data_IF_289963155991
#
_entry.id   IF_289963155991
#
_cell.length_a   1.000
_cell.length_b   1.000
_cell.length_c   1.000
_cell.angle_alpha   90.00
_cell.angle_beta   90.00
_cell.angle_gamma   90.00
#
_symmetry.space_group_name_H-M   'P 1'
#
loop_
_entity.id
_entity.type
_entity.pdbx_description
1 polymer ?
#
# COMPACT_ATOMS: atom_id res chain seq x y z
N UNK A 1 -18.36 -18.75 -15.87
CA UNK A 1 -19.13 -17.91 -15.77
C UNK A 1 -19.29 -17.02 -14.68
N UNK A 2 -18.66 -16.52 -13.89
CA UNK A 2 -18.65 -15.28 -12.81
C UNK A 2 -18.39 -14.10 -12.92
N UNK A 3 -17.20 -14.04 -14.30
CA UNK A 3 -16.53 -13.27 -14.60
C UNK A 3 -16.74 -12.14 -15.77
N UNK A 4 -17.96 -12.38 -16.10
CA UNK A 4 -18.59 -11.52 -17.50
C UNK A 4 -19.53 -10.75 -17.64
N UNK A 5 -19.70 -10.07 -16.03
CA UNK A 5 -20.71 -8.94 -15.66
C UNK A 5 -20.17 -8.19 -14.26
N UNK A 6 -18.63 -8.11 -13.68
CA UNK A 6 -18.62 -6.74 -13.63
C UNK A 6 -17.97 -5.98 -13.99
N UNK A 7 -18.15 -4.75 -13.92
CA UNK A 7 -17.75 -3.46 -14.58
C UNK A 7 -15.88 -4.01 -14.14
N UNK A 8 -14.47 -3.80 -15.38
CA UNK A 8 -13.32 -4.30 -14.62
C UNK A 8 -12.85 -3.60 -13.52
N UNK A 9 -12.82 -4.39 -12.39
CA UNK A 9 -12.33 -4.23 -11.40
C UNK A 9 -10.68 -3.88 -11.12
N UNK A 10 -10.12 -2.79 -10.80
CA UNK A 10 -8.96 -2.65 -11.00
C UNK A 10 -8.25 -2.61 -9.80
N UNK A 11 -7.86 -4.16 -9.48
CA UNK A 11 -7.29 -4.49 -8.17
C UNK A 11 -6.05 -3.75 -8.02
N UNK A 12 -5.70 -3.06 -7.19
CA UNK A 12 -4.48 -2.15 -6.59
C UNK A 12 -4.77 -2.99 -5.15
N UNK A 13 -5.39 -3.67 -4.27
CA UNK A 13 -4.83 -4.20 -2.83
C UNK A 13 -4.23 -5.16 -2.65
N UNK A 14 -4.02 -5.92 -4.13
CA UNK A 14 -3.33 -7.04 -4.36
C UNK A 14 -1.76 -6.83 -5.37
N UNK A 15 -0.54 -6.79 -4.51
CA UNK A 15 1.07 -6.85 -4.86
C UNK A 15 1.10 -7.75 -5.63
N UNK A 16 1.22 -7.71 -7.03
CA UNK A 16 1.56 -8.57 -8.72
C UNK A 16 2.70 -7.87 -8.88
N UNK A 17 3.40 -9.14 -9.62
CA UNK A 17 3.95 -7.94 -10.42
C UNK A 17 3.29 -7.13 -11.91
N UNK A 18 3.74 -6.19 -12.23
CA UNK A 18 3.01 -5.42 -13.16
C UNK A 18 3.43 -5.78 -14.42
N UNK A 19 3.87 -6.34 -15.40
CA UNK A 19 4.17 -7.01 -16.53
C UNK A 19 3.11 -8.31 -16.60
N UNK A 20 2.22 -8.55 -15.38
CA UNK A 20 1.57 -9.69 -15.48
C UNK A 20 2.69 -10.89 -15.60
N UNK A 21 2.34 -12.24 -16.16
CA UNK A 21 2.49 -13.51 -16.11
C UNK A 21 3.84 -13.84 -17.35
N UNK A 22 4.79 -13.91 -16.99
CA UNK A 22 6.07 -13.70 -18.44
C UNK A 22 5.96 -14.34 -19.62
N UNK A 23 4.91 -15.65 -19.99
CA UNK A 23 4.70 -15.77 -21.15
C UNK A 23 3.32 -16.69 -20.83
N UNK A 24 2.07 -16.24 -20.84
CA UNK A 24 1.11 -16.62 -20.93
C UNK A 24 0.68 -17.81 -21.56
N UNK A 25 0.70 -17.97 -22.97
CA UNK A 25 0.26 -19.13 -23.27
C UNK A 25 1.39 -20.45 -23.44
N UNK A 26 2.78 -20.40 -23.07
CA UNK A 26 3.35 -21.09 -22.37
C UNK A 26 2.78 -22.24 -20.98
N UNK A 27 2.69 -20.80 -19.92
CA UNK A 27 2.30 -21.31 -18.98
C UNK A 27 0.52 -22.24 -19.40
N UNK A 28 -0.34 -21.47 -19.89
CA UNK A 28 -1.11 -22.13 -20.94
C UNK A 28 -1.07 -23.80 -21.39
N UNK A 29 0.20 -23.93 -22.14
CA UNK A 29 0.33 -25.36 -22.49
C UNK A 29 1.51 -26.27 -21.62
N UNK A 30 1.70 -25.47 -20.33
CA UNK A 30 2.17 -26.54 -19.58
C UNK A 30 1.48 -26.76 -18.71
N UNK A 31 0.26 -26.03 -18.10
CA UNK A 31 -0.92 -26.17 -17.39
C UNK A 31 -1.82 -27.89 -18.02
N UNK A 32 -2.03 -27.62 -19.39
CA UNK A 32 -2.92 -28.50 -19.96
C UNK A 32 -1.76 -30.15 -19.79
N UNK A 33 -0.26 -29.44 -20.25
CA UNK A 33 0.24 -30.69 -20.87
C UNK A 33 0.22 -31.54 -18.84
N UNK A 34 0.28 -31.13 -18.09
CA UNK A 34 0.51 -31.17 -16.65
C UNK A 34 -0.91 -31.90 -16.54
N UNK A 35 -2.05 -31.54 -16.77
CA UNK A 35 -2.71 -31.93 -16.68
C UNK A 35 -3.04 -33.72 -17.13
N UNK A 36 -2.50 -34.07 -17.74
CA UNK A 36 -2.37 -35.84 -18.62
C UNK A 36 -1.94 -36.22 -17.56
N UNK A 37 -1.16 -35.90 -16.91
CA UNK A 37 -0.60 -36.68 -15.10
C UNK A 37 -1.68 -36.33 -13.76
N UNK A 38 -2.47 -35.87 -13.68
CA UNK A 38 -3.72 -35.50 -12.87
C UNK A 38 -3.90 -36.83 -12.03
N UNK A 39 -4.02 -37.85 -12.59
CA UNK A 39 -4.44 -39.01 -12.28
C UNK A 39 -3.13 -39.69 -11.18
N UNK A 40 -2.15 -39.35 -11.15
CA UNK A 40 -1.19 -39.74 -10.56
C UNK A 40 -0.47 -39.30 -9.24
N UNK A 41 -0.23 -39.08 -8.28
CA UNK A 41 0.58 -38.07 -7.17
C UNK A 41 1.78 -37.88 -7.60
N UNK A 42 2.08 -36.40 -7.66
CA UNK A 42 3.77 -36.33 -7.93
C UNK A 42 4.57 -37.03 -7.06
N UNK A 43 5.58 -37.37 -7.54
CA UNK A 43 7.01 -37.68 -6.61
C UNK A 43 6.80 -36.66 -5.56
N UNK A 44 6.39 -37.26 -4.23
CA UNK A 44 6.66 -36.08 -2.83
C UNK A 44 8.13 -36.14 -2.47
N UNK A 45 9.14 -36.28 -3.00
CA UNK A 45 10.65 -36.32 -3.16
C UNK A 45 10.94 -34.52 -3.23
N UNK A 46 9.39 -34.17 -4.85
CA UNK A 46 10.04 -33.33 -5.25
C UNK A 46 11.49 -32.65 -5.98
N UNK A 47 12.19 -33.70 -6.57
CA UNK A 47 13.36 -33.58 -7.00
C UNK A 47 13.91 -32.43 -8.22
N UNK A 48 12.85 -32.69 -8.91
CA UNK A 48 13.04 -31.44 -9.97
C UNK A 48 12.97 -30.62 -9.79
N UNK A 49 11.73 -29.82 -8.74
CA UNK A 49 10.63 -29.10 -8.36
C UNK A 49 12.67 -28.26 -7.49
N UNK A 50 13.33 -29.03 -6.30
CA UNK A 50 14.14 -28.72 -5.80
C UNK A 50 15.48 -28.32 -6.60
N UNK A 51 15.85 -29.25 -7.42
CA UNK A 51 17.17 -28.45 -8.34
C UNK A 51 16.83 -27.57 -9.27
N UNK A 52 14.96 -26.99 -9.53
CA UNK A 52 15.10 -25.95 -10.76
C UNK A 52 15.09 -24.62 -9.44
N UNK A 53 14.32 -24.80 -8.02
CA UNK A 53 14.69 -23.50 -7.10
C UNK A 53 16.01 -23.46 -6.75
N UNK A 54 16.86 -24.10 -6.39
CA UNK A 54 18.17 -24.53 -6.04
C UNK A 54 19.02 -23.58 -7.34
N UNK A 55 18.98 -23.98 -8.35
CA UNK A 55 19.78 -23.18 -9.42
C UNK A 55 19.36 -21.62 -9.57
N UNK A 56 17.75 -21.59 -9.36
CA UNK A 56 17.30 -20.34 -9.18
C UNK A 56 17.81 -19.30 -8.16
N UNK A 57 17.91 -19.59 -6.68
CA UNK A 57 18.44 -19.13 -5.58
C UNK A 57 19.99 -18.84 -5.64
N UNK A 58 20.87 -20.01 -5.93
CA UNK A 58 22.04 -20.34 -6.28
C UNK A 58 22.55 -20.80 -5.26
N UNK A 59 21.67 -22.00 -4.50
CA UNK A 59 22.11 -23.07 -3.25
C UNK A 59 22.10 -24.28 -4.13
N UNK A 60 21.90 -24.97 -2.97
CA UNK A 60 22.11 -26.76 -3.49
C UNK A 60 20.86 -27.32 -3.39
N UNK A 61 20.09 -28.32 -3.81
CA UNK A 61 19.14 -28.50 -3.51
C UNK A 61 18.26 -29.28 -2.54
N UNK A 62 19.28 -29.80 -1.63
CA UNK A 62 19.19 -30.11 -0.32
C UNK A 62 18.49 -28.83 0.98
N UNK A 63 18.65 -27.80 0.45
CA UNK A 63 18.68 -26.72 0.88
C UNK A 63 17.22 -26.26 0.72
N UNK A 64 16.36 -26.77 -0.49
CA UNK A 64 15.43 -26.26 -0.73
C UNK A 64 14.34 -27.28 -0.29
N UNK A 65 13.03 -26.14 0.70
CA UNK A 65 11.48 -27.21 0.60
C UNK A 65 10.20 -26.41 0.05
N UNK A 66 9.83 -27.95 -0.56
CA UNK A 66 8.87 -26.91 -1.64
C UNK A 66 7.72 -26.73 -0.46
N UNK A 67 6.65 -25.55 -1.15
CA UNK A 67 5.39 -25.33 -0.66
C UNK A 67 4.61 -24.68 -1.61
N UNK A 68 3.03 -25.01 -1.37
CA UNK A 68 2.01 -24.29 -1.59
C UNK A 68 1.76 -22.82 -1.47
N UNK A 69 2.37 -22.18 -1.93
CA UNK A 69 2.97 -20.32 -1.51
C UNK A 69 3.31 -20.24 0.02
N UNK A 70 3.89 -19.13 0.01
CA UNK A 70 3.99 -18.98 1.28
C UNK A 70 3.69 -19.09 2.75
N UNK A 71 2.30 -18.92 2.41
CA UNK A 71 1.57 -19.34 3.69
C UNK A 71 1.60 -20.56 3.84
N UNK A 72 2.00 -21.94 3.77
CA UNK A 72 2.06 -23.28 3.95
C UNK A 72 3.79 -22.88 4.63
N UNK A 73 4.55 -22.43 4.20
CA UNK A 73 5.88 -22.07 4.75
C UNK A 73 5.69 -21.36 6.03
N UNK A 74 5.13 -20.36 6.61
CA UNK A 74 4.99 -20.02 7.70
C UNK A 74 3.95 -21.27 8.78
N UNK A 75 3.54 -21.40 8.32
CA UNK A 75 2.41 -23.13 9.20
C UNK A 75 3.47 -24.39 9.48
N UNK A 76 4.33 -24.28 8.48
CA UNK A 76 5.35 -25.38 8.22
C UNK A 76 6.64 -24.94 9.35
N UNK A 77 7.07 -23.64 9.33
CA UNK A 77 7.92 -23.19 9.99
C UNK A 77 7.35 -23.28 11.35
N UNK A 78 6.75 -22.69 11.52
CA UNK A 78 6.10 -22.95 13.15
C UNK A 78 5.97 -24.09 13.66
N UNK A 79 5.42 -25.01 13.03
CA UNK A 79 5.10 -26.51 14.09
C UNK A 79 6.36 -27.44 13.48
N UNK A 80 7.53 -26.95 12.68
CA UNK A 80 8.57 -27.66 13.02
C UNK A 80 9.48 -27.37 14.02
N UNK A 81 9.54 -25.91 14.52
CA UNK A 81 10.31 -24.91 15.32
C UNK A 81 9.91 -24.48 16.96
N UNK A 82 8.21 -24.44 16.71
CA UNK A 82 8.17 -23.82 17.68
C UNK A 82 7.44 -24.85 18.97
N UNK A 83 7.54 -25.22 20.62
CA UNK A 83 6.79 -25.00 21.40
C UNK A 83 5.92 -24.42 21.99
N UNK A 84 5.01 -24.83 23.26
CA UNK A 84 4.23 -24.27 23.95
C UNK A 84 4.91 -23.39 24.86
N UNK A 85 4.52 -22.10 24.64
CA UNK A 85 5.37 -21.58 25.82
C UNK A 85 6.64 -20.57 25.16
N UNK A 86 7.16 -21.34 23.91
CA UNK A 86 7.64 -20.36 23.21
C UNK A 86 7.89 -19.02 22.93
N UNK A 87 8.71 -18.13 22.82
CA UNK A 87 8.52 -16.42 23.09
C UNK A 87 9.19 -16.45 21.44
N UNK A 88 8.55 -15.87 20.30
CA UNK A 88 9.38 -15.38 19.25
C UNK A 88 8.76 -13.91 18.79
N UNK A 89 10.22 -13.24 18.85
CA UNK A 89 9.95 -12.21 18.36
C UNK A 89 9.24 -11.32 17.18
N UNK A 90 8.53 -10.27 17.04
CA UNK A 90 8.12 -9.94 15.84
C UNK A 90 7.78 -8.43 15.75
N UNK A 91 8.62 -7.53 15.07
CA UNK A 91 8.39 -6.12 14.50
C UNK A 91 7.31 -6.06 13.80
N UNK A 92 6.81 -4.78 14.42
CA UNK A 92 5.10 -4.88 13.89
C UNK A 92 5.39 -2.94 13.26
N UNK A 93 4.72 -2.86 12.17
CA UNK A 93 4.05 -3.22 11.56
C UNK A 93 3.98 -4.32 10.58
N UNK A 94 3.54 -5.85 10.88
CA UNK A 94 4.31 -6.54 9.24
C UNK A 94 2.71 -7.52 9.16
N UNK A 95 3.22 -8.84 8.19
CA UNK A 95 2.03 -10.09 7.63
C UNK A 95 1.40 -10.82 8.76
N UNK A 96 0.38 -10.52 8.76
CA UNK A 96 -0.15 -10.92 10.37
C UNK A 96 -0.96 -12.53 10.45
N UNK A 97 -0.36 -12.73 9.44
CA UNK A 97 -0.12 -14.45 9.35
C UNK A 97 0.69 -15.05 10.52
N UNK A 98 2.19 -14.37 10.69
CA UNK A 98 3.24 -14.51 11.47
C UNK A 98 2.50 -15.14 12.76
N UNK A 99 1.99 -13.57 13.05
CA UNK A 99 1.36 -13.85 14.69
C UNK A 99 0.55 -14.38 14.61
N UNK A 100 -0.78 -15.42 13.96
CA UNK A 100 -1.70 -16.21 13.81
C UNK A 100 -1.16 -17.35 14.04
N UNK A 101 0.11 -17.97 13.64
CA UNK A 101 0.74 -18.61 13.41
C UNK A 101 1.62 -19.47 14.28
N UNK A 102 2.19 -18.44 15.07
CA UNK A 102 2.99 -18.46 16.34
C UNK A 102 1.99 -18.26 17.71
N UNK A 103 0.96 -18.02 17.86
CA UNK A 103 -0.45 -18.39 18.46
C UNK A 103 -0.76 -19.76 18.22
N UNK A 104 -1.05 -20.21 16.98
CA UNK A 104 -1.97 -21.27 16.63
C UNK A 104 -0.91 -22.39 17.32
N UNK A 105 0.76 -22.30 17.41
CA UNK A 105 1.83 -23.23 18.23
C UNK A 105 1.53 -23.38 19.90
N UNK A 106 0.40 -22.05 20.26
CA UNK A 106 0.84 -22.28 21.68
C UNK A 106 2.01 -21.02 21.83
N UNK A 107 2.67 -20.59 21.19
CA UNK A 107 3.79 -20.00 21.87
C UNK A 107 3.69 -18.09 21.70
N UNK A 108 4.42 -17.44 22.39
CA UNK A 108 4.19 -16.04 22.89
C UNK A 108 5.13 -15.37 21.60
N UNK A 109 4.17 -14.10 21.03
CA UNK A 109 4.28 -13.20 20.20
C UNK A 109 4.91 -12.29 21.07
N UNK A 110 6.17 -11.94 20.95
CA UNK A 110 7.18 -10.27 21.47
C UNK A 110 7.01 -9.56 20.69
N UNK A 111 5.64 -8.86 20.41
CA UNK A 111 5.48 -7.66 19.88
C UNK A 111 6.49 -6.68 20.02
N UNK A 112 7.26 -6.30 18.86
CA UNK A 112 8.03 -5.15 19.09
C UNK A 112 7.80 -3.96 17.74
N UNK A 113 8.27 -2.88 18.19
CA UNK A 113 7.61 -1.59 17.12
C UNK A 113 8.87 -1.98 16.12
N UNK A 114 8.96 -1.28 14.70
CA UNK A 114 9.48 -0.81 13.77
C UNK A 114 10.30 0.28 14.13
N UNK A 115 10.99 0.84 15.54
CA UNK A 115 12.06 2.44 15.71
C UNK A 115 12.65 2.26 14.44
N UNK A 116 11.91 3.88 14.45
CA UNK A 116 12.45 4.60 12.62
C UNK A 116 12.37 3.91 11.75
N UNK A 117 11.35 4.13 11.12
CA UNK A 117 10.49 3.34 9.75
C UNK A 117 11.52 3.58 8.73
N UNK A 118 12.54 3.26 8.72
CA UNK A 118 13.29 2.91 7.91
C UNK A 118 15.11 2.04 7.40
N UNK A 119 14.71 1.60 8.98
CA UNK A 119 16.19 0.96 9.08
C UNK A 119 16.54 0.22 10.36
N UNK A 120 15.91 -0.04 11.35
CA UNK A 120 16.35 0.06 12.57
C UNK A 120 15.65 -1.76 13.06
N UNK A 121 16.30 -2.76 13.06
CA UNK A 121 16.12 -4.02 13.94
C UNK A 121 16.96 -3.74 15.16
N UNK A 122 17.30 -3.21 15.30
CA UNK A 122 18.32 -2.32 16.80
C UNK A 122 17.66 -2.24 17.82
N UNK A 123 16.49 -2.46 18.08
CA UNK A 123 15.60 -2.95 19.47
C UNK A 123 15.48 -4.19 19.99
N UNK A 124 16.28 -4.95 19.33
CA UNK A 124 16.56 -6.15 19.31
C UNK A 124 17.57 -6.52 20.14
N UNK A 125 17.47 -6.83 21.47
CA UNK A 125 18.98 -7.18 22.11
C UNK A 125 19.68 -8.61 22.46
N UNK A 126 20.38 -9.37 22.52
CA UNK A 126 21.09 -10.71 23.36
C UNK A 126 19.78 -10.66 24.38
N UNK A 127 19.33 -10.04 25.11
CA UNK A 127 18.73 -10.27 26.17
C UNK A 127 17.48 -10.75 25.77
N UNK A 128 16.93 -10.45 24.63
CA UNK A 128 16.05 -10.62 23.66
C UNK A 128 16.13 -11.84 22.94
N UNK A 129 17.15 -12.01 21.90
CA UNK A 129 17.54 -12.97 21.52
C UNK A 129 17.65 -14.29 22.71
N UNK A 130 18.26 -14.52 23.47
CA UNK A 130 18.31 -15.31 24.35
C UNK A 130 17.38 -15.77 25.13
N UNK A 131 16.22 -15.20 25.00
CA UNK A 131 15.15 -15.42 25.65
C UNK A 131 13.94 -15.82 24.73
N UNK A 132 14.36 -15.73 23.99
CA UNK A 132 13.53 -16.08 22.33
C UNK A 132 14.02 -17.22 21.33
N UNK A 133 12.61 -18.07 20.83
CA UNK A 133 12.83 -19.24 20.01
C UNK A 133 13.55 -18.22 18.83
N UNK A 134 12.54 -17.63 18.51
CA UNK A 134 13.24 -17.00 17.03
C UNK A 134 12.59 -15.77 16.95
N UNK A 135 12.76 -14.75 15.69
CA UNK A 135 12.71 -13.88 15.20
C UNK A 135 12.21 -14.08 14.01
N UNK A 136 10.70 -13.25 13.80
CA UNK A 136 10.42 -13.24 12.07
C UNK A 136 10.79 -11.68 11.39
N UNK A 137 11.45 -11.64 10.51
CA UNK A 137 11.70 -10.24 9.74
C UNK A 137 11.13 -10.78 8.34
N UNK A 138 10.28 -9.89 7.97
CA UNK A 138 9.73 -9.52 6.68
C UNK A 138 10.47 -8.91 5.78
N UNK A 139 11.37 -8.80 4.60
CA UNK A 139 12.66 -8.36 3.82
C UNK A 139 12.31 -8.66 2.34
N UNK A 140 12.13 -7.62 1.67
CA UNK A 140 11.16 -6.09 1.78
C UNK A 140 9.83 -6.07 2.93
N UNK A 141 9.75 -5.34 4.04
CA UNK A 141 8.44 -5.44 4.74
C UNK A 141 7.41 -5.35 4.24
N UNK A 142 5.82 -6.17 4.50
CA UNK A 142 4.49 -6.21 4.18
C UNK A 142 3.97 -5.56 5.71
N UNK A 143 3.50 -4.52 5.83
CA UNK A 143 2.87 -3.27 4.60
C UNK A 143 4.09 -2.17 4.18
N UNK A 144 4.88 -2.35 4.85
CA UNK A 144 5.43 -1.06 4.64
C UNK A 144 6.29 -0.44 3.25
N UNK A 145 7.49 -2.17 2.72
CA UNK A 145 7.61 -2.11 1.21
C UNK A 145 9.64 -1.61 1.88
N UNK A 146 9.91 -1.59 2.89
CA UNK A 146 11.13 -0.86 3.13
C UNK A 146 11.89 -2.64 3.33
N UNK A 147 13.19 -2.14 2.56
CA UNK A 147 14.12 -3.29 2.34
C UNK A 147 15.28 -2.84 3.45
N UNK A 148 15.56 -4.16 3.85
CA UNK A 148 16.45 -4.04 5.27
C UNK A 148 17.92 -4.64 4.34
N UNK A 149 18.64 -3.24 4.19
CA UNK A 149 20.36 -4.09 3.78
C UNK A 149 21.03 -5.59 4.38
N UNK A 150 21.04 -6.05 3.65
CA UNK A 150 22.13 -7.62 3.75
C UNK A 150 23.04 -7.35 4.82
N UNK A 151 24.18 -6.29 4.91
CA UNK A 151 24.66 -6.50 6.07
C UNK A 151 24.16 -6.23 7.84
N UNK A 152 23.13 -5.52 7.69
CA UNK A 152 22.25 -5.56 9.03
C UNK A 152 21.90 -7.10 9.70
N UNK A 153 20.85 -7.52 8.32
CA UNK A 153 20.76 -9.12 8.47
C UNK A 153 21.73 -9.56 9.21
N UNK A 154 22.86 -9.67 7.97
CA UNK A 154 24.26 -10.78 8.71
C UNK A 154 24.69 -10.58 10.00
N UNK A 155 24.63 -8.98 10.20
CA UNK A 155 24.85 -9.01 11.69
C UNK A 155 23.82 -9.61 12.66
N UNK A 156 22.47 -9.33 12.64
CA UNK A 156 21.49 -10.22 13.25
C UNK A 156 21.46 -11.44 13.04
N UNK A 157 21.78 -12.10 12.08
CA UNK A 157 21.98 -13.49 11.82
C UNK A 157 23.21 -14.13 12.83
N UNK A 158 24.25 -13.23 12.75
CA UNK A 158 25.26 -13.81 13.59
C UNK A 158 24.94 -13.37 15.03
N UNK A 159 24.32 -12.43 15.64
CA UNK A 159 23.58 -12.53 17.06
C UNK A 159 22.63 -13.24 17.60
N UNK A 160 21.73 -13.63 16.37
CA UNK A 160 20.68 -14.73 16.24
C UNK A 160 21.40 -16.43 16.23
N UNK A 161 22.78 -16.64 16.06
CA UNK A 161 23.33 -17.85 15.98
C UNK A 161 23.77 -18.13 17.27
N UNK A 162 24.37 -17.11 17.98
CA UNK A 162 25.50 -16.66 19.10
C UNK A 162 24.44 -17.15 20.10
N UNK A 163 22.94 -16.69 20.07
CA UNK A 163 21.91 -17.11 21.18
C UNK A 163 21.01 -18.20 21.01
N UNK A 164 21.11 -19.23 19.42
CA UNK A 164 20.37 -20.46 19.37
C UNK A 164 19.28 -19.95 19.10
N UNK A 165 18.74 -18.55 18.27
CA UNK A 165 17.74 -18.31 18.29
C UNK A 165 17.35 -18.00 16.67
N UNK A 166 16.72 -19.13 16.35
CA UNK A 166 15.95 -18.62 14.38
C UNK A 166 15.73 -17.40 14.39
N UNK A 167 16.78 -16.62 12.96
CA UNK A 167 15.91 -15.85 12.41
C UNK A 167 15.40 -16.48 10.91
N UNK A 168 14.48 -15.95 11.40
CA UNK A 168 13.07 -16.19 9.85
C UNK A 168 13.09 -15.38 8.63
N UNK A 169 13.22 -15.25 8.01
CA UNK A 169 13.39 -13.87 6.90
C UNK A 169 12.24 -14.47 5.66
N UNK A 170 11.02 -13.72 5.54
CA UNK A 170 10.04 -13.52 4.53
C UNK A 170 10.55 -12.63 3.51
N UNK A 171 11.12 -13.06 2.23
CA UNK A 171 11.63 -12.73 1.22
C UNK A 171 11.02 -12.92 0.05
N UNK A 172 9.41 -13.04 -0.11
CA UNK A 172 8.49 -12.96 -0.95
C UNK A 172 8.54 -11.47 -1.88
N UNK A 173 8.79 -11.08 -2.03
CA UNK A 173 9.29 -9.62 -2.65
C UNK A 173 10.51 -9.10 -3.19
N UNK A 174 11.71 -10.11 -2.33
CA UNK A 174 12.84 -9.35 -3.22
C UNK A 174 13.58 -9.45 -4.42
N UNK A 175 12.86 -10.43 -5.48
CA UNK A 175 13.22 -10.66 -6.54
C UNK A 175 12.38 -9.03 -7.88
N UNK A 176 11.67 -8.85 -6.63
CA UNK A 176 10.57 -7.76 -7.24
C UNK A 176 11.40 -6.22 -6.92
N UNK A 177 12.36 -6.41 -5.79
CA UNK A 177 12.93 -5.07 -5.29
C UNK A 177 14.74 -5.23 -5.66
N UNK A 178 15.34 -5.73 -4.86
CA UNK A 178 16.79 -6.07 -5.04
C UNK A 178 16.92 -7.40 -4.87
N UNK A 179 17.53 -8.29 -5.37
CA UNK A 179 18.41 -9.69 -4.89
C UNK A 179 19.61 -9.74 -4.43
N UNK A 180 20.49 -8.76 -4.57
CA UNK A 180 21.33 -8.74 -4.28
C UNK A 180 21.44 -8.90 -2.29
N UNK A 181 20.50 -8.29 -2.23
CA UNK A 181 20.14 -8.12 -0.50
C UNK A 181 19.49 -9.44 0.23
N UNK A 182 19.55 -10.43 -0.43
CA UNK A 182 18.88 -12.07 -0.28
C UNK A 182 20.20 -12.38 0.99
N UNK A 183 19.47 -12.92 1.48
CA UNK A 183 20.35 -14.14 2.48
C UNK A 183 20.85 -15.72 2.59
N UNK A 184 20.39 -15.82 1.01
CA UNK A 184 19.98 -17.26 0.58
C UNK A 184 21.09 -17.77 0.91
N UNK A 185 22.41 -17.36 0.35
CA UNK A 185 23.94 -17.43 0.32
C UNK A 185 24.52 -18.06 1.47
N UNK A 186 23.94 -17.60 3.25
CA UNK A 186 24.13 -17.53 4.03
C UNK A 186 23.51 -18.79 4.76
N UNK A 187 22.63 -19.77 4.06
CA UNK A 187 22.03 -21.12 5.05
C UNK A 187 22.66 -21.99 5.35
N UNK A 188 23.79 -22.08 4.41
CA UNK A 188 24.83 -23.56 4.56
C UNK A 188 26.33 -22.66 5.70
N UNK A 189 26.33 -21.43 5.60
CA UNK A 189 26.72 -20.60 6.82
C UNK A 189 26.67 -20.73 8.02
N UNK A 190 25.26 -20.64 8.48
CA UNK A 190 24.50 -20.56 9.50
C UNK A 190 23.12 -21.51 9.90
N UNK A 191 22.92 -22.65 10.76
CA UNK A 191 21.86 -23.11 10.71
C UNK A 191 20.90 -22.58 11.26
N UNK A 192 20.74 -21.34 11.82
CA UNK A 192 19.46 -20.73 12.72
C UNK A 192 19.12 -19.70 11.25
N UNK A 193 19.64 -19.69 10.66
CA UNK A 193 18.61 -18.85 9.18
C UNK A 193 17.80 -19.65 8.31
N UNK A 194 16.86 -19.39 8.52
CA UNK A 194 15.03 -19.92 7.36
C UNK A 194 14.53 -18.58 6.68
N UNK A 195 14.71 -19.09 4.84
CA UNK A 195 14.52 -18.22 4.25
C UNK A 195 12.74 -18.41 3.42
N UNK A 196 12.06 -17.58 3.34
CA UNK A 196 11.05 -17.96 2.43
C UNK A 196 10.87 -17.43 1.36
N UNK A 197 10.43 -17.94 0.10
CA UNK A 197 10.43 -16.98 -0.91
C UNK A 197 8.91 -17.43 -1.71
N UNK A 198 8.55 -16.66 -2.47
CA UNK A 198 7.19 -16.81 -3.10
C UNK A 198 6.77 -16.56 -4.88
N UNK A 199 6.33 -17.62 -5.60
CA UNK A 199 6.40 -17.27 -7.04
C UNK A 199 5.47 -17.03 -7.13
N UNK A 200 3.85 -16.66 -6.63
CA UNK A 200 2.84 -16.27 -6.89
C UNK A 200 3.32 -14.71 -6.83
N UNK A 201 4.10 -14.05 -6.49
CA UNK A 201 4.32 -12.40 -6.79
C UNK A 201 4.66 -12.07 -7.98
N UNK A 202 5.84 -12.81 -7.85
CA UNK A 202 7.11 -12.67 -8.36
C UNK A 202 6.56 -13.27 -10.54
N UNK A 203 5.82 -13.82 -10.18
CA UNK A 203 5.40 -14.01 -11.99
C UNK A 203 3.91 -14.13 -11.69
N UNK A 204 2.77 -13.02 -11.48
CA UNK A 204 1.83 -12.93 -11.06
C UNK A 204 0.84 -14.02 -11.06
N UNK A 205 0.87 -15.06 -10.78
CA UNK A 205 0.02 -16.28 -10.76
C UNK A 205 -0.33 -16.85 -9.48
N UNK A 206 -1.14 -15.69 -8.35
CA UNK A 206 -1.57 -15.85 -7.60
C UNK A 206 -2.40 -17.44 -7.23
N UNK A 207 -2.94 -17.78 -8.15
CA UNK A 207 -3.85 -19.28 -8.31
C UNK A 207 -2.99 -20.75 -8.29
N UNK A 208 -1.78 -20.54 -8.76
CA UNK A 208 -1.20 -21.47 -8.89
C UNK A 208 -0.50 -21.95 -7.31
N UNK A 209 -0.47 -21.48 -6.03
CA UNK A 209 0.02 -21.81 -5.37
C UNK A 209 1.46 -22.09 -5.13
N UNK A 210 2.27 -21.26 -5.26
CA UNK A 210 3.94 -21.71 -5.17
C UNK A 210 4.48 -21.28 -4.72
N UNK A 211 5.50 -21.48 -3.64
CA UNK A 211 6.92 -21.10 -2.85
C UNK A 211 7.38 -22.13 -2.55
N UNK A 212 8.61 -21.54 -1.52
CA UNK A 212 9.72 -22.73 -1.32
C UNK A 212 10.52 -22.07 0.01
N UNK A 213 11.14 -22.89 0.86
CA UNK A 213 12.01 -22.04 1.93
C UNK A 213 13.51 -22.41 1.56
N UNK A 214 14.72 -21.95 1.76
CA UNK A 214 15.68 -22.01 1.63
C UNK A 214 16.20 -21.94 3.14
N UNK A 215 16.23 -23.21 3.39
CA UNK A 215 17.17 -23.61 4.80
C UNK A 215 18.45 -24.46 4.77
N UNK A 216 18.98 -24.46 6.01
CA UNK A 216 20.45 -25.42 6.14
C UNK A 216 20.01 -27.04 6.09
N UNK A 217 20.64 -28.11 5.52
CA UNK A 217 19.94 -28.64 5.12
C UNK A 217 19.11 -30.04 6.08
N UNK A 218 20.18 -29.83 7.48
CA UNK A 218 19.92 -30.15 8.66
C UNK A 218 18.29 -29.69 8.95
N UNK A 219 17.74 -28.42 8.54
CA UNK A 219 16.78 -28.06 8.95
C UNK A 219 15.81 -28.57 8.05
N UNK A 220 16.39 -28.53 7.09
CA UNK A 220 15.30 -28.70 5.69
C UNK A 220 15.07 -30.53 5.85
N UNK A 221 15.81 -31.18 6.32
CA UNK A 221 15.23 -32.83 6.57
C UNK A 221 14.19 -33.15 7.97
N UNK A 222 14.21 -32.02 8.95
CA UNK A 222 13.36 -32.01 9.83
C UNK A 222 12.07 -31.15 8.97
N UNK A 223 12.12 -30.19 8.54
CA UNK A 223 10.67 -29.31 7.92
C UNK A 223 10.38 -30.75 7.19
N UNK A 224 10.51 -31.21 5.74
CA UNK A 224 10.61 -32.91 5.61
C UNK A 224 9.95 -33.86 5.81
N UNK A 225 9.96 -33.82 7.75
CA UNK A 225 8.96 -34.57 8.35
C UNK A 225 8.22 -33.87 8.40
N UNK A 226 7.69 -32.88 8.76
CA UNK A 226 6.53 -32.25 9.50
C UNK A 226 6.04 -31.91 8.09
N UNK A 227 6.40 -31.66 6.94
CA UNK A 227 5.64 -31.33 5.74
C UNK A 227 4.46 -32.57 5.52
N UNK A 228 3.33 -31.92 4.85
CA UNK A 228 2.21 -32.79 4.28
C UNK A 228 2.55 -33.28 2.98
N UNK A 229 2.85 -34.82 3.11
CA UNK A 229 3.33 -35.08 1.95
C UNK A 229 2.10 -35.15 0.63
N UNK A 230 2.79 -34.98 -0.76
CA UNK A 230 1.50 -34.32 -1.41
C UNK A 230 1.67 -32.60 -1.48
N UNK A 231 1.91 -31.99 -0.77
CA UNK A 231 1.96 -30.40 -0.84
C UNK A 231 1.28 -29.53 -2.05
N UNK A 232 2.34 -29.82 -2.68
CA UNK A 232 2.11 -29.12 -4.23
C UNK A 232 1.44 -30.46 -5.36
N UNK A 233 0.47 -29.64 -6.25
CA UNK A 233 -0.46 -30.34 -7.01
C UNK A 233 0.39 -30.64 -8.49
N UNK A 234 0.43 -31.50 -9.19
CA UNK A 234 0.62 -31.58 -10.28
C UNK A 234 0.78 -30.61 -11.27
N UNK A 235 -0.27 -29.87 -11.68
CA UNK A 235 0.25 -28.61 -12.52
C UNK A 235 1.40 -27.19 -11.63
N UNK A 236 0.85 -27.22 -10.08
CA UNK A 236 1.82 -26.50 -9.32
C UNK A 236 3.22 -26.10 -9.44
N UNK A 237 3.66 -27.95 -9.44
CA UNK A 237 5.02 -28.86 -9.27
C UNK A 237 5.19 -28.25 -11.15
N UNK A 238 4.67 -28.74 -11.88
CA UNK A 238 5.29 -28.77 -13.03
C UNK A 238 5.53 -26.92 -13.72
N UNK A 239 4.46 -26.32 -13.25
CA UNK A 239 4.55 -25.39 -13.79
C UNK A 239 5.68 -24.15 -12.70
N UNK A 240 6.15 -24.69 -11.72
CA UNK A 240 7.32 -24.14 -10.93
C UNK A 240 8.31 -24.41 -11.17
N UNK A 241 8.54 -25.60 -11.55
CA UNK A 241 9.92 -26.24 -12.55
C UNK A 241 10.35 -25.13 -13.59
N UNK A 242 9.40 -25.11 -14.38
CA UNK A 242 9.42 -24.32 -15.46
C UNK A 242 9.48 -23.17 -15.62
N UNK A 243 8.93 -22.06 -14.18
CA UNK A 243 8.65 -20.83 -14.47
C UNK A 243 10.69 -20.57 -13.74
N UNK A 244 11.18 -21.41 -12.58
CA UNK A 244 12.44 -21.44 -11.56
C UNK A 244 13.02 -21.73 -13.37
N UNK A 245 13.52 -22.96 -13.77
CA UNK A 245 14.21 -23.07 -15.31
C UNK A 245 14.57 -22.01 -16.05
N UNK A 246 13.30 -21.72 -16.53
CA UNK A 246 12.92 -20.28 -17.58
C UNK A 246 14.16 -18.94 -16.99
N UNK A 247 13.60 -18.92 -15.73
CA UNK A 247 14.04 -17.09 -15.19
C UNK A 247 15.60 -17.50 -14.49
N UNK A 248 16.07 -18.70 -14.35
CA UNK A 248 17.44 -19.24 -13.95
C UNK A 248 17.94 -18.70 -15.26
N UNK A 249 17.85 -19.51 -16.08
CA UNK A 249 18.37 -19.58 -17.42
C UNK A 249 18.41 -18.07 -18.14
N UNK A 250 16.90 -17.24 -17.90
CA UNK A 250 17.12 -15.77 -18.73
C UNK A 250 16.35 -14.74 -17.51
N UNK A 251 16.96 -14.27 -16.88
CA UNK A 251 16.64 -13.15 -15.52
C UNK A 251 16.08 -11.90 -16.37
N UNK A 252 16.03 -11.60 -17.88
CA UNK A 252 15.41 -10.78 -18.20
C UNK A 252 13.92 -10.41 -18.08
N UNK A 253 13.02 -11.17 -18.00
CA UNK A 253 11.94 -10.85 -17.59
C UNK A 253 11.78 -10.44 -15.85
N UNK A 254 12.44 -10.63 -15.08
CA UNK A 254 12.16 -9.76 -13.53
C UNK A 254 13.06 -8.39 -13.45
N UNK A 255 14.33 -8.39 -14.38
CA UNK A 255 15.50 -7.11 -14.57
C UNK A 255 14.29 -6.25 -14.98
N UNK A 256 13.55 -6.35 -16.25
CA UNK A 256 12.33 -5.52 -16.80
C UNK A 256 11.31 -5.31 -15.54
N UNK A 257 10.98 -5.89 -14.73
CA UNK A 257 9.81 -5.87 -13.82
C UNK A 257 10.40 -5.25 -12.90
N UNK A 258 11.76 -5.01 -12.66
CA UNK A 258 12.26 -4.17 -11.78
C UNK A 258 12.32 -2.69 -11.80
N UNK A 259 12.96 -2.45 -13.26
CA UNK A 259 12.50 -1.73 -13.90
C UNK A 259 11.43 -0.60 -14.09
N UNK A 260 10.34 -1.60 -14.13
CA UNK A 260 9.08 -1.06 -14.04
C UNK A 260 8.42 -0.32 -13.00
N UNK A 261 8.57 -1.56 -11.94
CA UNK A 261 8.53 -0.98 -10.84
C UNK A 261 9.00 -0.03 -10.21
N UNK A 262 10.45 0.45 -10.51
CA UNK A 262 11.40 1.53 -10.14
C UNK A 262 10.39 2.57 -10.53
N UNK A 263 10.44 3.11 -12.04
CA UNK A 263 10.02 4.04 -12.92
C UNK A 263 8.43 4.34 -12.22
N UNK A 264 7.76 3.15 -12.40
CA UNK A 264 6.47 3.73 -12.37
C UNK A 264 5.90 4.01 -10.22
N UNK A 265 6.96 3.24 -9.52
CA UNK A 265 6.49 3.83 -8.12
C UNK A 265 7.14 5.43 -7.81
N UNK A 266 8.38 5.45 -8.69
CA UNK A 266 8.67 7.23 -8.30
C UNK A 266 7.63 7.49 -8.55
N UNK A 267 6.91 7.83 -9.98
CA UNK A 267 6.03 8.26 -10.98
C UNK A 267 4.67 8.62 -9.84
N UNK A 268 4.36 7.22 -9.06
CA UNK A 268 3.06 6.49 -8.66
C UNK A 268 3.28 7.66 -7.62
N UNK A 269 4.14 7.64 -6.78
CA UNK A 269 4.90 8.57 -5.14
C UNK A 269 4.66 9.89 -5.39
N UNK A 270 5.36 10.44 -6.45
CA UNK A 270 5.13 11.95 -6.74
C UNK A 270 3.68 12.32 -7.21
N UNK A 271 2.86 11.41 -7.45
CA UNK A 271 1.49 12.28 -8.15
C UNK A 271 0.57 11.62 -6.61
N UNK A 272 0.76 10.77 -5.85
CA UNK A 272 0.20 10.57 -4.45
C UNK A 272 0.75 11.61 -3.89
N UNK A 273 1.98 12.00 -3.23
CA UNK A 273 2.16 13.14 -2.76
C UNK A 273 1.42 15.08 -3.14
N UNK A 274 1.10 14.48 -4.24
CA UNK A 274 0.15 16.00 -4.89
C UNK A 274 -1.25 16.13 -4.05
N UNK A 275 -1.93 15.07 -4.15
CA UNK A 275 -3.09 14.81 -3.11
C UNK A 275 -3.00 15.03 -1.75
N UNK A 276 -3.65 16.29 -1.31
CA UNK A 276 -3.39 16.84 -0.18
C UNK A 276 -4.22 15.64 1.00
N UNK A 277 -3.18 15.81 1.96
CA UNK A 277 -3.57 14.91 2.77
C UNK A 277 -2.27 12.84 2.70
N UNK A 278 -2.63 13.14 1.73
CA UNK A 278 -1.57 11.70 0.97
C UNK A 278 -0.15 11.53 1.53
N UNK A 279 0.79 10.86 2.29
CA UNK A 279 1.69 11.42 2.72
C UNK A 279 2.34 9.61 1.80
N UNK A 280 2.90 9.32 1.03
CA UNK A 280 3.26 8.30 1.01
C UNK A 280 4.83 7.90 1.17
N UNK A 281 5.05 6.68 1.77
CA UNK A 281 5.68 6.33 2.46
C UNK A 281 6.99 5.76 1.28
N UNK A 282 8.36 5.31 1.57
CA UNK A 282 9.32 5.38 1.09
C UNK A 282 9.22 3.72 0.63
N UNK A 283 9.35 3.27 -0.80
CA UNK A 283 9.09 1.99 -0.34
C UNK A 283 10.14 1.08 -1.79
N UNK A 284 10.77 0.00 -1.21
CA UNK A 284 11.53 -0.82 -1.86
C UNK A 284 10.77 -1.73 -2.69
N UNK A 285 9.31 -1.81 -2.91
CA UNK A 285 8.71 -3.00 -3.26
C UNK A 285 7.89 -2.62 -4.13
N UNK A 286 7.15 -3.25 -4.81
CA UNK A 286 5.86 -3.01 -6.10
C UNK A 286 4.42 -2.67 -5.57
N UNK A 287 4.53 -1.75 -4.54
CA UNK A 287 3.20 -1.37 -3.60
C UNK A 287 4.01 -0.02 -2.73
N UNK A 288 2.82 1.04 -2.39
CA UNK A 288 3.21 2.09 -1.41
C UNK A 288 2.19 1.66 0.04
N UNK A 289 2.86 2.24 1.20
CA UNK A 289 1.95 2.30 1.84
C UNK A 289 1.66 3.90 1.62
N UNK A 290 0.41 4.70 2.12
CA UNK A 290 0.09 5.95 1.97
C UNK A 290 -0.75 6.25 3.31
N UNK A 291 -0.38 7.16 3.88
CA UNK A 291 -0.39 7.58 5.14
C UNK A 291 -1.60 8.91 4.87
N UNK A 292 -2.82 8.40 5.26
CA UNK A 292 -3.84 9.34 5.14
C UNK A 292 -4.01 10.43 6.24
N UNK A 293 -3.51 11.45 6.44
CA UNK A 293 -3.96 12.85 7.11
C UNK A 293 -4.91 13.73 6.81
N UNK A 294 -5.10 14.58 7.93
CA UNK A 294 -5.77 15.55 7.38
C UNK A 294 -7.09 16.20 6.75
N UNK A 295 -7.71 14.90 6.34
CA UNK A 295 -8.74 14.41 6.27
C UNK A 295 -9.52 13.80 7.35
N UNK A 296 -11.14 14.39 7.25
CA UNK A 296 -12.14 13.67 8.64
C UNK A 296 -12.53 11.93 7.83
N UNK A 297 -11.37 11.78 6.48
CA UNK A 297 -12.23 10.23 6.11
C UNK A 297 -10.96 8.73 7.17
N UNK A 298 -11.43 8.32 7.14
CA UNK A 298 -10.32 6.97 7.76
C UNK A 298 -10.32 6.19 6.11
N UNK A 299 -9.21 5.14 6.61
CA UNK A 299 -9.16 4.32 5.50
C UNK A 299 -9.87 3.24 5.02
N UNK A 300 -11.27 2.96 5.74
CA UNK A 300 -11.91 2.38 5.21
C UNK A 300 -13.18 3.42 4.60
N UNK A 301 -13.39 4.06 4.86
CA UNK A 301 -14.22 5.50 4.29
C UNK A 301 -13.37 5.13 2.46
N UNK A 302 -11.85 6.03 2.82
CA UNK A 302 -11.23 6.08 0.89
C UNK A 302 -11.47 4.37 0.67
N UNK A 303 -11.30 3.58 1.33
CA UNK A 303 -11.39 2.00 0.41
C UNK A 303 -13.03 1.69 0.03
N UNK A 304 -13.71 2.40 0.42
CA UNK A 304 -15.20 1.89 0.39
C UNK A 304 -15.66 3.11 -0.99
N UNK A 305 -14.68 4.19 -0.97
CA UNK A 305 -15.38 5.12 -2.21
C UNK A 305 -14.74 4.42 -3.55
N UNK A 306 -13.29 4.52 -3.05
CA UNK A 306 -12.69 3.97 -4.53
C UNK A 306 -13.50 2.29 -5.26
N UNK A 307 -13.76 1.84 -4.26
CA UNK A 307 -14.11 0.97 -4.72
C UNK A 307 -15.75 0.62 -5.42
N UNK A 308 -16.45 1.85 -5.03
CA UNK A 308 -17.39 2.68 -5.94
C UNK A 308 -17.52 3.13 -6.98
N UNK A 309 -15.91 3.25 -7.45
CA UNK A 309 -15.29 3.74 -8.41
C UNK A 309 -14.55 2.49 -9.34
N UNK A 310 -15.19 1.48 -8.79
CA UNK A 310 -14.21 -0.04 -9.45
C UNK A 310 -13.43 -0.26 -8.97
N UNK A 311 -12.45 0.86 -8.06
CA UNK A 311 -10.94 0.44 -7.55
C UNK A 311 -10.84 -0.28 -6.60
N UNK A 312 -9.99 -1.33 -6.32
CA UNK A 312 -9.52 -1.98 -4.95
C UNK A 312 -8.42 -1.46 -4.56
N UNK A 313 -8.05 -0.29 -3.12
CA UNK A 313 -7.21 -0.56 -2.42
C UNK A 313 -6.64 -1.50 -1.47
N UNK A 314 -5.84 -1.50 -0.62
CA UNK A 314 -5.85 -2.23 0.65
C UNK A 314 -5.94 -0.89 2.01
N UNK A 315 -6.94 -1.51 2.81
CA UNK A 315 -7.10 -0.84 4.12
C UNK A 315 -5.95 -1.86 4.96
N UNK A 316 -5.09 -0.48 5.46
CA UNK A 316 -4.23 -1.37 6.50
C UNK A 316 -4.40 -1.13 7.50
N UNK A 317 -6.01 -0.96 8.32
CA UNK A 317 -6.40 -1.27 9.57
C UNK A 317 -6.11 -2.71 10.25
N UNK A 318 -5.94 -3.64 9.47
CA UNK A 318 -5.68 -4.91 9.63
C UNK A 318 -4.55 -5.18 10.29
N UNK A 319 -3.64 -4.11 10.10
CA UNK A 319 -2.21 -4.41 10.71
C UNK A 319 -1.79 -3.49 11.39
N UNK A 320 -1.55 -4.33 12.63
CA UNK A 320 -1.41 -4.04 14.48
C UNK A 320 -0.34 -2.79 14.27
N UNK A 321 -1.19 -2.12 15.54
CA UNK A 321 -0.02 -0.45 15.35
C UNK A 321 -0.52 0.02 14.32
N UNK A 322 -1.48 -0.29 13.08
CA UNK A 322 -1.36 0.77 12.29
C UNK A 322 -2.39 2.13 11.65
N UNK A 323 -3.56 1.42 12.76
CA UNK A 323 -4.90 2.48 13.15
C UNK A 323 -5.95 2.42 11.56
N UNK A 324 -5.83 3.70 11.62
CA UNK A 324 -7.15 3.95 9.93
C UNK A 324 -6.94 4.75 9.07
N UNK A 325 -5.32 5.02 10.05
CA UNK A 325 -4.93 6.16 8.86
C UNK A 325 -3.94 5.64 7.26
N UNK A 326 -4.05 4.74 7.38
CA UNK A 326 -3.44 4.33 6.15
C UNK A 326 -3.71 3.03 5.37
N UNK A 327 -3.63 3.44 3.86
CA UNK A 327 -3.95 2.62 2.86
C UNK A 327 -2.74 1.58 2.58
N UNK A 328 -2.79 1.17 1.79
CA UNK A 328 -1.73 0.60 0.75
C UNK A 328 -2.18 0.39 -0.74
N UNK A 329 -1.62 0.65 -1.96
CA UNK A 329 -1.74 0.50 -3.23
C UNK A 329 -0.50 -0.34 -4.14
N UNK A 330 -1.02 -1.01 -4.61
CA UNK A 330 -0.14 -1.79 -6.09
C UNK A 330 0.96 -0.62 -6.66
N UNK A 331 1.64 -1.19 -7.25
CA UNK A 331 2.92 -0.24 -8.25
C UNK A 331 2.05 -1.18 -9.83
N UNK A 332 1.41 -0.18 -10.38
CA UNK A 332 1.02 -1.30 -12.00
C UNK A 332 1.55 -0.63 -12.75
N UNK A 333 1.40 -1.07 -13.76
CA UNK A 333 1.18 0.37 -15.05
C UNK A 333 0.97 1.57 -15.50
N UNK A 334 1.74 1.86 -16.25
CA UNK A 334 0.82 3.95 -15.98
C UNK A 334 -0.41 3.90 -16.50
N UNK A 335 -0.64 3.10 -16.97
CA UNK A 335 -2.36 3.56 -17.37
C UNK A 335 -2.91 2.83 -16.17
N UNK A 336 -2.71 1.76 -15.48
CA UNK A 336 -3.36 1.95 -14.71
C UNK A 336 -3.57 2.70 -13.39
N UNK A 337 -2.15 3.43 -13.10
CA UNK A 337 -2.23 4.27 -12.40
C UNK A 337 -2.50 5.22 -12.42
N UNK A 338 -2.33 5.57 -13.73
CA UNK A 338 -3.32 7.16 -13.99
C UNK A 338 -4.51 7.08 -13.26
N UNK A 339 -5.31 5.42 -13.73
CA UNK A 339 -6.86 5.69 -13.43
C UNK A 339 -6.95 5.61 -11.85
N UNK A 340 -6.14 5.09 -11.54
CA UNK A 340 -5.59 5.41 -9.39
C UNK A 340 -5.73 6.68 -8.97
N UNK A 341 -4.92 7.55 -9.39
CA UNK A 341 -5.15 9.00 -9.76
C UNK A 341 -5.95 9.71 -9.59
N UNK A 342 -6.81 9.35 -10.62
CA UNK A 342 -8.03 10.07 -10.89
C UNK A 342 -9.04 9.47 -10.40
N UNK A 343 -9.03 8.09 -10.04
CA UNK A 343 -10.13 8.16 -9.23
C UNK A 343 -9.68 8.62 -7.44
N UNK A 344 -8.61 8.73 -7.29
CA UNK A 344 -8.24 9.13 -6.06
C UNK A 344 -8.81 10.53 -5.87
N UNK A 345 -8.52 11.37 -6.67
CA UNK A 345 -9.10 12.42 -7.00
C UNK A 345 -10.32 13.11 -6.92
N UNK A 346 -10.82 12.32 -7.84
CA UNK A 346 -12.97 11.80 -7.66
C UNK A 346 -13.00 11.59 -6.45
N UNK A 347 -12.57 10.91 -5.39
CA UNK A 347 -13.19 10.37 -4.43
C UNK A 347 -12.50 11.34 -2.96
N UNK A 348 -11.73 12.51 -3.34
CA UNK A 348 -11.93 13.74 -2.57
C UNK A 348 -12.64 14.29 -2.87
N UNK A 349 -12.66 14.50 -3.94
CA UNK A 349 -13.62 15.81 -4.51
C UNK A 349 -15.34 15.60 -3.97
N UNK A 350 -15.32 14.03 -4.01
CA UNK A 350 -16.75 14.00 -3.78
C UNK A 350 -17.14 13.80 -2.44
N UNK A 351 -16.15 13.71 -1.69
CA UNK A 351 -16.24 13.61 0.03
C UNK A 351 -16.29 14.90 0.30
N UNK A 352 -15.65 16.17 -0.26
CA UNK A 352 -15.32 16.93 0.05
C UNK A 352 -17.28 18.13 0.01
N UNK A 353 -17.37 17.73 -1.60
CA UNK A 353 -19.09 17.96 -1.67
C UNK A 353 -19.81 17.79 -0.81
N UNK A 354 -19.72 16.33 -0.30
CA UNK A 354 -20.46 16.09 0.52
C UNK A 354 -20.72 16.08 2.26
N UNK A 355 -19.02 17.07 2.18
CA UNK A 355 -18.74 17.45 3.68
C UNK A 355 -19.64 18.93 3.72
N UNK A 356 -19.47 19.49 2.53
CA UNK A 356 -20.43 20.99 2.80
C UNK A 356 -21.64 20.90 2.94
N UNK A 357 -22.06 19.83 1.95
CA UNK A 357 -23.50 19.55 2.07
C UNK A 357 -23.89 19.45 3.52
N UNK A 358 -23.53 18.13 4.05
CA UNK A 358 -23.73 18.06 5.45
C UNK A 358 -23.49 19.27 6.48
N UNK A 359 -21.99 19.98 6.55
CA UNK A 359 -22.24 21.36 7.26
C UNK A 359 -23.68 22.22 7.25
N UNK A 360 -23.88 22.26 5.56
CA UNK A 360 -24.95 23.12 5.19
C UNK A 360 -26.26 22.84 6.27
N UNK A 361 -26.64 21.40 5.80
CA UNK A 361 -27.49 20.76 6.34
C UNK A 361 -27.61 20.53 7.76
N UNK A 362 -26.46 20.49 8.60
CA UNK A 362 -26.34 20.66 10.38
C UNK A 362 -26.16 21.93 10.88
N UNK A 363 -25.94 23.28 9.95
CA UNK A 363 -26.71 24.09 9.86
C UNK A 363 -28.34 24.73 9.40
N UNK A 364 -28.48 24.43 9.03
CA UNK A 364 -30.36 24.27 8.73
C UNK A 364 -31.05 23.58 9.89
N UNK A 365 -30.68 22.30 9.90
CA UNK A 365 -31.31 21.87 11.32
C UNK A 365 -31.02 21.78 12.78
N UNK A 366 -29.99 22.46 12.91
CA UNK A 366 -29.63 22.61 14.91
C UNK A 366 -30.16 23.88 15.47
N UNK A 367 -31.68 24.52 14.17
CA UNK A 367 -31.53 25.77 14.86
C UNK A 367 -30.90 26.92 14.58
N UNK A 368 -29.70 26.82 14.55
CA UNK A 368 -28.76 27.77 13.93
C UNK A 368 -28.73 27.78 11.87
N UNK A 369 -29.91 28.10 11.85
CA UNK A 369 -30.28 29.41 11.09
C UNK A 369 -29.56 30.28 11.36
N UNK A 370 -28.06 30.62 10.70
CA UNK A 370 -27.14 31.82 10.29
C UNK A 370 -28.33 32.72 10.88
N UNK A 371 -29.23 32.71 12.45
CA UNK A 371 -29.36 33.79 13.49
C UNK A 371 -28.52 34.65 13.62
N UNK A 372 -26.87 34.54 12.84
CA UNK A 372 -27.01 36.01 13.06
C UNK A 372 -27.62 36.86 12.08
N UNK A 373 -28.96 36.54 12.77
CA UNK A 373 -29.80 38.29 12.57
C UNK A 373 -29.17 39.60 12.71
N UNK A 374 -28.31 39.38 14.36
CA UNK A 374 -27.00 39.72 14.71
C UNK A 374 -26.01 39.56 13.97
N UNK A 375 -25.20 39.73 12.91
CA UNK A 375 -24.02 39.31 12.30
C UNK A 375 -23.24 40.85 12.67
N UNK A 376 -22.24 41.06 14.11
CA UNK A 376 -21.74 42.25 14.75
C UNK A 376 -21.10 43.09 13.64
N UNK A 377 -20.63 42.66 12.29
CA UNK A 377 -20.74 43.63 11.54
C UNK A 377 -21.80 44.16 10.89
N UNK A 378 -22.84 43.30 10.23
CA UNK A 378 -23.87 44.34 9.42
C UNK A 378 -25.31 43.28 9.41
N UNK A 379 -26.49 43.65 9.25
CA UNK A 379 -27.75 42.07 8.88
C UNK A 379 -27.72 42.41 7.26
N UNK A 380 -27.48 41.47 6.86
CA UNK A 380 -26.88 40.85 5.24
C UNK A 380 -27.85 40.30 4.65
N UNK A 381 -28.76 39.00 5.25
CA UNK A 381 -29.14 37.92 4.69
C UNK A 381 -30.60 38.23 3.94
N UNK A 382 -31.03 37.39 2.97
CA UNK A 382 -32.90 37.08 3.09
C UNK A 382 -32.47 35.85 1.85
N UNK A 383 -33.79 35.20 2.25
CA UNK A 383 -33.80 34.23 1.53
C UNK A 383 -33.61 33.98 0.27
N UNK A 384 -32.42 33.02 -0.38
CA UNK A 384 -32.14 32.40 -1.59
C UNK A 384 -30.33 32.87 -1.98
N UNK A 385 -29.89 33.75 -0.99
CA UNK A 385 -28.47 33.73 -1.23
C UNK A 385 -27.52 32.86 -1.27
N UNK A 386 -26.82 32.16 -2.20
CA UNK A 386 -25.50 31.32 -1.92
C UNK A 386 -24.55 32.36 -1.17
N UNK A 387 -24.12 31.28 -0.32
CA UNK A 387 -23.42 31.79 1.12
C UNK A 387 -21.75 31.20 1.02
N UNK A 388 -21.55 30.68 -0.50
CA UNK A 388 -19.81 30.48 -0.85
C UNK A 388 -19.10 31.55 -0.56
N UNK A 389 -19.06 32.86 -0.56
CA UNK A 389 -18.54 34.09 -0.32
C UNK A 389 -19.18 35.06 0.83
N UNK A 390 -19.31 34.79 2.01
CA UNK A 390 -19.67 35.06 3.13
C UNK A 390 -19.10 36.40 3.57
N UNK A 391 -17.76 36.46 2.82
CA UNK A 391 -16.57 37.68 2.33
C UNK A 391 -16.42 37.60 1.05
N UNK A 392 -16.30 39.02 0.42
CA UNK A 392 -16.14 38.44 -1.09
C UNK A 392 -14.54 38.92 -0.99
N UNK A 393 -13.58 38.00 -1.79
CA UNK A 393 -12.24 37.72 -1.56
C UNK A 393 -11.70 39.15 -2.05
N UNK A 394 -12.13 39.98 -3.11
CA UNK A 394 -11.78 41.30 -3.33
C UNK A 394 -12.44 42.60 -2.82
N UNK A 395 -12.88 42.26 -1.68
CA UNK A 395 -13.32 43.68 -0.37
C UNK A 395 -12.14 44.22 0.14
N UNK A 396 -12.09 45.55 -0.21
CA UNK A 396 -13.15 46.26 -1.06
C UNK A 396 -12.45 46.23 -2.54
N UNK A 397 -13.22 46.02 -3.68
CA UNK A 397 -12.72 46.47 -4.77
C UNK A 397 -12.72 47.47 -5.20
N UNK A 398 -13.62 48.48 -4.40
CA UNK A 398 -13.79 49.86 -5.32
C UNK A 398 -14.23 50.38 -6.36
N UNK A 399 -14.97 49.33 -7.05
CA UNK A 399 -15.40 49.16 -8.68
C UNK A 399 -17.13 49.46 -8.26
N UNK A 400 -17.29 50.62 -8.72
CA UNK A 400 -18.72 50.67 -8.78
C UNK A 400 -19.65 49.73 -9.54
N UNK A 401 -19.02 48.85 -10.81
CA UNK A 401 -20.07 47.99 -11.43
C UNK A 401 -20.30 47.11 -10.83
N UNK A 402 -20.00 46.51 -9.49
CA UNK A 402 -20.60 45.43 -8.55
C UNK A 402 -21.70 45.78 -7.98
N UNK A 403 -22.18 47.58 -8.09
CA UNK A 403 -23.30 47.57 -7.43
C UNK A 403 -23.02 48.39 -5.96
N UNK A 404 -21.40 47.89 -5.87
CA UNK A 404 -20.98 48.74 -4.77
C UNK A 404 -20.57 50.17 -4.72
N UNK A 405 -20.61 51.10 -3.35
CA UNK A 405 -20.32 52.53 -3.44
C UNK A 405 -19.69 53.42 -2.20
N UNK A 406 -19.46 54.16 -2.33
CA UNK A 406 -18.58 54.50 -1.21
C UNK A 406 -20.25 55.60 -0.04
N UNK A 407 -19.59 55.15 1.17
CA UNK A 407 -21.01 55.87 1.68
C UNK A 407 -20.45 56.28 3.46
N UNK A 408 -20.76 57.58 3.85
CA UNK A 408 -20.19 58.72 5.21
C UNK A 408 -20.45 57.79 5.87
N UNK A 409 -19.49 57.44 6.85
CA UNK A 409 -19.51 57.26 7.82
C UNK A 409 -20.28 57.79 9.18
N UNK A 410 -20.55 57.43 9.86
CA UNK A 410 -21.11 57.84 11.66
C UNK A 410 -20.18 58.54 12.00
N UNK A 411 -18.91 58.08 12.06
CA UNK A 411 -17.92 58.94 12.86
C UNK A 411 -16.83 59.75 11.98
N UNK A 412 -17.48 59.98 10.99
CA UNK A 412 -16.54 60.86 9.83
C UNK A 412 -15.67 59.66 8.66
N UNK A 413 -15.35 60.35 7.36
CA UNK A 413 -15.27 59.65 6.17
C UNK A 413 -15.40 59.14 5.53
N UNK A 414 -15.51 57.97 4.60
CA UNK A 414 -16.27 57.25 3.93
C UNK A 414 -15.44 55.96 3.77
N UNK A 415 -16.35 55.25 3.32
CA UNK A 415 -15.95 53.85 3.47
C UNK A 415 -17.02 53.01 2.29
N UNK A 416 -15.88 52.14 1.68
CA UNK A 416 -16.64 51.28 0.61
C UNK A 416 -17.78 50.43 0.92
N UNK A 417 -19.31 50.62 0.50
CA UNK A 417 -20.04 49.77 1.46
C UNK A 417 -20.40 48.75 -0.43
N UNK A 418 -20.47 47.87 -0.16
CA UNK A 418 -21.45 46.43 -0.83
C UNK A 418 -22.66 46.03 -1.08
N UNK A 419 -23.25 47.09 -0.41
CA UNK A 419 -24.87 46.33 0.25
C UNK A 419 -25.54 46.53 -0.80
N UNK A 420 -25.15 46.93 -2.10
CA UNK A 420 -26.06 46.96 -3.46
C UNK A 420 -25.08 45.72 -4.46
N UNK A 421 -24.08 44.93 -3.97
CA UNK A 421 -23.90 43.97 -4.35
C UNK A 421 -23.83 42.83 -4.74
N UNK A 422 -24.66 42.12 -5.52
CA UNK A 422 -25.07 40.57 -5.88
C UNK A 422 -24.08 39.88 -6.40
N UNK A 423 -23.61 40.52 -7.72
CA UNK A 423 -22.66 40.07 -8.67
C UNK A 423 -21.63 38.97 -8.20
N UNK A 424 -21.53 38.72 -7.05
CA UNK A 424 -20.21 38.08 -6.65
C UNK A 424 -20.95 36.35 -5.81
N UNK A 425 -22.32 36.85 -5.38
CA UNK A 425 -22.97 35.84 -5.01
C UNK A 425 -23.97 34.82 -5.91
N UNK A 426 -23.76 35.20 -7.34
CA UNK A 426 -24.79 35.01 -8.40
C UNK A 426 -23.55 33.30 -8.53
N UNK A 427 -24.56 32.06 -8.94
CA UNK A 427 -23.83 30.86 -9.46
C UNK A 427 -22.89 31.03 -10.19
N UNK A 428 -23.19 31.47 -11.67
CA UNK A 428 -22.52 31.35 -12.76
C UNK A 428 -21.12 32.65 -12.56
N UNK A 429 -20.91 33.01 -11.68
CA UNK A 429 -19.53 34.40 -11.17
C UNK A 429 -18.94 33.72 -9.58
N UNK A 430 -19.55 32.97 -8.94
CA UNK A 430 -19.32 32.50 -8.33
C UNK A 430 -18.41 31.22 -7.97
N UNK A 431 -18.61 30.47 -8.62
CA UNK A 431 -18.36 28.84 -9.44
C UNK A 431 -16.78 29.22 -10.21
N UNK A 432 -16.85 30.07 -11.13
CA UNK A 432 -15.30 30.53 -11.81
C UNK A 432 -14.17 31.11 -10.62
N UNK A 433 -14.58 31.77 -9.43
CA UNK A 433 -14.07 32.53 -8.54
C UNK A 433 -13.39 31.34 -7.62
N UNK A 434 -14.52 30.45 -7.36
CA UNK A 434 -13.90 29.67 -6.58
C UNK A 434 -12.97 28.09 -7.10
N UNK A 435 -13.09 27.84 -8.38
CA UNK A 435 -12.32 27.50 -9.45
C UNK A 435 -10.92 28.14 -9.06
N UNK A 436 -10.93 28.99 -9.71
CA UNK A 436 -9.60 29.83 -9.84
C UNK A 436 -8.76 30.07 -8.23
N UNK A 437 -9.36 30.43 -7.27
CA UNK A 437 -8.50 30.30 -5.97
C UNK A 437 -8.17 29.03 -5.65
N UNK A 438 -9.08 27.97 -5.71
CA UNK A 438 -8.52 26.61 -5.84
C UNK A 438 -7.55 26.26 -6.66
N UNK A 439 -6.62 27.04 -7.76
CA UNK A 439 -5.42 26.94 -8.80
C UNK A 439 -4.44 27.43 -7.87
N UNK A 440 -4.44 28.32 -7.30
CA UNK A 440 -4.13 29.13 -6.53
C UNK A 440 -2.76 29.26 -6.00
N UNK A 441 -1.59 29.11 -5.31
CA UNK A 441 -1.17 29.13 -4.13
C UNK A 441 -1.58 30.07 -2.73
N UNK A 442 -2.34 31.01 -2.79
CA UNK A 442 -2.63 31.70 -1.79
C UNK A 442 -2.30 33.12 -1.97
N UNK A 443 -0.92 33.58 -2.44
CA UNK A 443 -0.43 35.03 -2.57
C UNK A 443 -1.48 35.98 -2.99
N UNK A 444 -1.04 37.15 -2.69
CA UNK A 444 -1.60 38.55 -2.70
C UNK A 444 -2.34 38.93 -4.45
N UNK A 445 -0.96 38.89 -5.06
CA UNK A 445 -0.97 38.92 -6.66
C UNK A 445 -2.05 38.07 -7.06
N UNK A 446 -2.38 36.34 -6.68
CA UNK A 446 -3.38 35.80 -6.71
C UNK A 446 -4.47 36.80 -7.13
N UNK A 447 -5.16 36.83 -6.19
CA UNK A 447 -6.44 38.36 -6.16
C UNK A 447 -6.74 39.32 -7.17
N UNK A 448 -5.44 39.48 -7.62
CA UNK A 448 -5.72 40.69 -8.61
C UNK A 448 -6.06 39.79 -10.31
N UNK A 449 -5.34 38.75 -10.21
CA UNK A 449 -5.28 38.38 -11.41
C UNK A 449 -6.97 37.13 -11.56
N UNK A 450 -6.68 36.86 -10.54
CA UNK A 450 -8.57 36.15 -10.71
C UNK A 450 -9.68 37.38 -10.62
N UNK A 451 -9.10 38.63 -10.14
CA UNK A 451 -10.33 39.97 -10.76
C UNK A 451 -10.58 40.15 -12.27
N UNK A 452 -9.07 40.07 -12.72
CA UNK A 452 -8.67 40.40 -14.42
C UNK A 452 -9.45 39.08 -15.33
N UNK A 453 -9.61 37.39 -14.76
CA UNK A 453 -9.70 36.25 -15.58
C UNK A 453 -11.14 36.33 -15.16
N UNK A 454 -11.69 36.42 -13.79
CA UNK A 454 -13.11 36.09 -13.77
C UNK A 454 -14.03 37.23 -13.85
N UNK A 455 -13.92 38.40 -13.20
CA UNK A 455 -14.75 39.48 -12.57
C UNK A 455 -14.67 40.35 -13.79
N UNK A 456 -13.82 40.80 -14.27
CA UNK A 456 -13.55 41.91 -15.70
C UNK A 456 -14.46 41.36 -16.50
N UNK A 457 -14.51 40.59 -16.97
CA UNK A 457 -15.36 39.84 -18.47
C UNK A 457 -17.04 40.06 -18.36
N UNK A 458 -17.09 39.74 -16.51
CA UNK A 458 -18.46 39.70 -16.19
C UNK A 458 -19.33 41.11 -15.68
N UNK A 459 -18.41 42.36 -15.70
CA UNK A 459 -17.87 43.61 -15.11
C UNK A 459 -18.98 44.53 -16.37
#
# INVERSE_FOLDING_TARGET
NARQNMTELLDFSANFNPLGPPDIEAIEKIAIHAINDIEWYPDNRYLDFKRAAAAFAGVDPENIIPANGSSELVRLIAETILDVGDTVILPQPTFGEYELNIKLMGAVPKLIEYRNVYRNIGSITDEMLAASKAVFICNPNNPTGTLIPKPDLEKLALECQENETFLIIDEAFIELSDPEHSMAAKVNENPFIIIMRSLTKIFAIPGVRIGYGIVHPDVANRMENVRIPWNLGTISDALGIWLLEKHAADPSYLERSRELIRTERDWLMNHLSLVRGFDPLPSDTNFIMVRIRDFSMDSREIDLRMRSLGILIRDCASFRRVGRDYIRVAVRTREDNQKLIDALAESVTQWGRELAERKIDEALHQGKIASRTNCEYYPCHFEGQDCTFCFCPFYPCNDERTGGHMVDRSTGGQVWSCAGCDLVHRPDVANPILEALMACEGKPEDIKDIWNKVMEPML
#
